data_IF_488636326405
#
_entry.id   IF_488636326405
#
_cell.length_a   1.000
_cell.length_b   1.000
_cell.length_c   1.000
_cell.angle_alpha   90.00
_cell.angle_beta   90.00
_cell.angle_gamma   90.00
#
_symmetry.space_group_name_H-M   'P 1'
#
loop_
_entity.id
_entity.type
_entity.pdbx_description
1 polymer ?
#
# COMPACT_ATOMS: atom_id res chain seq x y z
N UNK A 1 -14.72 -16.69 -9.66
CA UNK A 1 -13.55 -17.35 -9.60
C UNK A 1 -12.53 -16.56 -9.59
N UNK A 2 -12.02 -16.16 -8.30
CA UNK A 2 -11.04 -15.23 -7.99
C UNK A 2 -10.28 -15.13 -8.02
N UNK A 3 -9.48 -14.40 -9.30
CA UNK A 3 -7.89 -14.07 -9.60
C UNK A 3 -7.11 -13.06 -8.87
N UNK A 4 -7.87 -12.71 -7.62
CA UNK A 4 -7.10 -11.67 -6.93
C UNK A 4 -6.15 -12.01 -5.99
N UNK A 5 -6.04 -13.02 -4.96
CA UNK A 5 -5.15 -13.89 -3.82
C UNK A 5 -3.13 -13.90 -4.56
N UNK A 6 -2.91 -13.66 -5.84
CA UNK A 6 -2.01 -13.99 -5.81
C UNK A 6 -0.73 -13.20 -5.67
N UNK A 7 -0.88 -11.79 -5.87
CA UNK A 7 0.21 -10.78 -6.10
C UNK A 7 0.69 -10.52 -4.95
N UNK A 8 0.36 -10.28 -3.35
CA UNK A 8 0.54 -10.00 -2.36
C UNK A 8 1.28 -11.76 -1.20
N UNK A 9 0.80 -12.44 -2.09
CA UNK A 9 0.78 -13.82 -0.69
C UNK A 9 2.17 -14.13 -0.57
N UNK A 10 3.14 -13.55 -0.91
CA UNK A 10 4.66 -13.75 -1.17
C UNK A 10 4.86 -12.90 -0.03
N UNK A 11 4.62 -11.53 -0.18
CA UNK A 11 4.60 -10.65 1.38
C UNK A 11 3.90 -11.00 2.17
N UNK A 12 2.72 -11.28 2.38
CA UNK A 12 2.06 -11.68 3.46
C UNK A 12 2.90 -12.78 4.08
N UNK A 13 3.08 -14.00 3.28
CA UNK A 13 3.97 -15.11 4.05
C UNK A 13 5.32 -14.31 4.73
N UNK A 14 5.83 -13.94 4.23
CA UNK A 14 7.05 -12.73 4.81
C UNK A 14 6.54 -12.20 6.28
N UNK A 15 5.96 -11.62 5.83
CA UNK A 15 5.05 -10.59 7.34
C UNK A 15 5.04 -11.77 8.23
N UNK A 16 4.18 -12.76 7.92
CA UNK A 16 3.47 -13.67 9.03
C UNK A 16 5.02 -14.87 9.69
N UNK A 17 5.75 -14.94 8.60
CA UNK A 17 7.24 -15.54 9.15
C UNK A 17 7.82 -14.15 10.47
N UNK A 18 8.02 -12.77 9.70
CA UNK A 18 8.56 -11.93 10.73
C UNK A 18 8.00 -12.04 11.97
N UNK A 19 6.69 -11.87 12.17
CA UNK A 19 5.75 -12.12 13.10
C UNK A 19 6.15 -13.04 14.08
N UNK A 20 6.51 -14.56 13.22
CA UNK A 20 6.90 -15.39 13.74
C UNK A 20 8.21 -15.55 14.74
N UNK A 21 8.81 -14.85 13.94
CA UNK A 21 10.66 -15.15 14.86
C UNK A 21 10.92 -13.89 15.46
N UNK A 22 9.90 -12.77 15.74
CA UNK A 22 9.93 -11.78 16.71
C UNK A 22 9.20 -11.55 17.34
N UNK A 23 9.36 -11.61 19.25
CA UNK A 23 8.29 -11.46 20.09
C UNK A 23 7.02 -10.20 19.80
N UNK A 24 6.38 -10.65 20.72
CA UNK A 24 5.05 -9.68 20.61
C UNK A 24 5.34 -8.46 21.44
N UNK A 25 6.57 -7.59 21.20
CA UNK A 25 6.45 -6.33 21.99
C UNK A 25 6.54 -5.36 20.84
N UNK A 26 7.08 -3.83 21.92
CA UNK A 26 7.45 -2.93 20.51
C UNK A 26 7.85 -3.02 19.75
N UNK A 27 8.99 -3.77 19.31
CA UNK A 27 10.38 -3.95 18.64
C UNK A 27 9.54 -4.63 17.31
N UNK A 28 8.80 -5.58 17.06
CA UNK A 28 7.93 -6.15 16.45
C UNK A 28 7.58 -5.19 14.79
N UNK A 29 7.14 -4.20 15.96
CA UNK A 29 6.27 -2.78 14.86
C UNK A 29 7.52 -2.64 14.13
N UNK A 30 8.89 -2.04 15.08
CA UNK A 30 9.83 -1.68 13.64
C UNK A 30 10.33 -2.91 13.20
N UNK A 31 10.34 -4.09 13.64
CA UNK A 31 11.30 -5.00 12.58
C UNK A 31 10.90 -5.47 11.73
N UNK A 32 9.54 -5.59 11.31
CA UNK A 32 8.19 -5.93 10.46
C UNK A 32 7.87 -4.67 9.47
N UNK A 33 8.55 -3.14 9.85
CA UNK A 33 8.00 -2.51 9.29
C UNK A 33 8.04 -2.26 8.23
N UNK A 34 8.83 -2.65 7.26
CA UNK A 34 9.31 -3.07 5.83
C UNK A 34 8.70 -3.93 4.75
N UNK A 35 8.17 -4.76 5.76
CA UNK A 35 7.29 -6.28 5.20
C UNK A 35 5.67 -5.86 5.37
N UNK A 36 5.35 -5.37 6.17
CA UNK A 36 3.93 -5.08 6.33
C UNK A 36 3.67 -3.21 5.57
N UNK A 37 4.44 -2.20 5.54
CA UNK A 37 4.03 -1.26 4.48
C UNK A 37 4.22 -1.92 2.98
N UNK A 38 5.09 -2.72 2.32
CA UNK A 38 5.21 -3.34 1.22
C UNK A 38 4.04 -4.15 1.06
N UNK A 39 3.44 -4.92 1.60
CA UNK A 39 2.17 -5.70 1.49
C UNK A 39 0.85 -4.58 1.22
N UNK A 40 1.03 -4.08 2.19
CA UNK A 40 0.20 -2.84 2.08
C UNK A 40 0.03 -1.94 0.91
N UNK A 41 1.12 -1.92 0.41
CA UNK A 41 1.48 -0.95 -0.73
C UNK A 41 0.93 -1.36 -1.96
N UNK A 42 1.11 -3.44 -1.93
CA UNK A 42 1.09 -4.53 -2.91
C UNK A 42 -0.78 -4.42 -2.60
N UNK A 43 -1.25 -4.76 -1.75
CA UNK A 43 -2.69 -4.87 -1.72
C UNK A 43 -3.74 -3.48 -2.39
N UNK A 44 -3.26 -2.25 -1.99
CA UNK A 44 -3.47 -1.03 -2.20
C UNK A 44 -3.28 -0.81 -3.69
N UNK A 45 -2.62 -1.36 -4.62
CA UNK A 45 -2.17 -1.35 -6.15
C UNK A 45 -3.38 -2.29 -6.93
N UNK A 46 -3.56 -3.46 -5.61
CA UNK A 46 -4.52 -4.61 -6.45
C UNK A 46 -5.63 -3.81 -6.68
N UNK A 47 -6.38 -3.26 -5.37
CA UNK A 47 -7.89 -2.90 -5.33
C UNK A 47 -7.76 -1.52 -6.65
N UNK A 48 -7.08 -0.77 -6.14
CA UNK A 48 -7.13 0.73 -6.84
C UNK A 48 -5.81 0.62 -8.01
N UNK A 49 -5.35 0.07 -9.00
CA UNK A 49 -4.12 0.06 -9.86
C UNK A 49 -3.90 1.40 -10.60
N UNK A 50 -4.67 2.18 -11.14
CA UNK A 50 -3.97 3.68 -11.66
C UNK A 50 -4.01 4.15 -10.51
N UNK A 51 -4.87 4.47 -10.14
CA UNK A 51 -4.63 5.18 -8.43
C UNK A 51 -3.71 5.37 -7.47
N UNK A 52 -3.23 3.98 -7.68
CA UNK A 52 -1.85 3.60 -6.76
C UNK A 52 -0.54 4.29 -7.65
N UNK A 53 -0.43 3.62 -9.04
CA UNK A 53 0.66 4.44 -10.04
C UNK A 53 0.43 5.74 -10.07
N UNK A 54 -0.83 6.40 -10.16
CA UNK A 54 -0.73 7.92 -10.27
C UNK A 54 0.35 8.59 -8.93
N UNK A 55 -0.57 8.25 -7.58
CA UNK A 55 0.23 8.65 -6.54
C UNK A 55 1.88 7.89 -6.48
N UNK A 56 2.38 6.81 -6.53
CA UNK A 56 3.35 6.92 -7.03
C UNK A 56 4.24 7.40 -7.94
N UNK A 57 4.05 8.07 -9.19
CA UNK A 57 4.28 8.88 -9.82
C UNK A 57 4.72 10.25 -9.63
N UNK A 58 3.33 10.77 -9.00
CA UNK A 58 3.57 12.47 -8.42
C UNK A 58 3.82 12.36 -7.71
N UNK A 59 3.65 11.67 -6.68
CA UNK A 59 3.74 11.72 -4.86
C UNK A 59 5.42 11.69 -4.92
N UNK A 60 6.28 10.83 -5.35
CA UNK A 60 7.51 10.34 -5.19
C UNK A 60 8.75 11.33 -5.30
N UNK A 61 8.43 12.90 -5.44
CA UNK A 61 9.52 14.26 -5.52
C UNK A 61 8.36 15.04 -4.79
N UNK A 62 8.90 16.17 -4.35
CA UNK A 62 8.28 17.19 -3.69
C UNK A 62 8.06 18.55 -4.17
N UNK A 63 8.95 18.52 -5.80
CA UNK A 63 8.43 19.10 -7.10
C UNK A 63 8.11 20.24 -6.93
N UNK A 64 7.76 20.74 -8.32
CA UNK A 64 7.22 22.68 -8.08
C UNK A 64 5.68 22.60 -7.30
N UNK A 65 4.92 23.29 -7.47
CA UNK A 65 3.62 23.56 -6.65
C UNK A 65 2.36 23.04 -7.61
N UNK A 66 2.95 22.87 -8.91
CA UNK A 66 1.88 21.79 -9.55
C UNK A 66 1.99 20.09 -9.40
N UNK A 67 3.13 19.98 -9.18
CA UNK A 67 3.36 18.73 -9.17
C UNK A 67 3.17 18.53 -7.64
N UNK A 68 3.04 19.24 -6.91
CA UNK A 68 2.23 18.95 -5.15
C UNK A 68 0.79 18.84 -5.17
N UNK A 69 0.22 19.84 -5.89
CA UNK A 69 -0.96 19.72 -6.33
C UNK A 69 -1.68 19.02 -6.70
N UNK A 70 -0.82 18.20 -7.86
CA UNK A 70 -1.71 16.81 -8.78
C UNK A 70 -1.48 15.94 -7.67
N UNK A 71 -0.10 15.44 -6.79
CA UNK A 71 0.20 14.60 -5.85
C UNK A 71 -1.28 14.94 -5.21
N UNK A 72 -1.70 15.76 -4.29
CA UNK A 72 -2.64 16.16 -3.35
C UNK A 72 -4.30 15.45 -4.45
N UNK A 73 -4.34 15.73 -5.25
CA UNK A 73 -5.50 15.14 -6.43
C UNK A 73 -5.43 13.82 -6.71
N UNK A 74 -4.37 12.98 -7.09
CA UNK A 74 -3.70 11.68 -6.94
C UNK A 74 -4.60 10.83 -5.19
N UNK A 75 -3.80 11.93 -4.24
CA UNK A 75 -4.24 11.14 -2.68
C UNK A 75 -5.58 10.90 -2.69
N UNK A 76 -6.12 11.74 -3.05
CA UNK A 76 -8.01 11.95 -2.72
C UNK A 76 -8.65 10.96 -3.49
N UNK A 77 -8.18 10.67 -4.85
CA UNK A 77 -8.62 9.90 -6.28
C UNK A 77 -8.14 8.63 -5.52
N UNK A 78 -7.07 7.76 -5.20
CA UNK A 78 -6.84 7.06 -4.55
C UNK A 78 -7.98 6.63 -3.02
N UNK A 79 -8.07 8.05 -2.21
CA UNK A 79 -9.20 7.69 -0.98
C UNK A 79 -10.67 7.24 -1.60
N UNK A 80 -11.06 7.95 -2.38
CA UNK A 80 -12.12 7.72 -3.36
C UNK A 80 -12.41 5.89 -3.89
N UNK A 81 -11.51 5.94 -4.73
CA UNK A 81 -11.59 4.41 -4.92
C UNK A 81 -11.34 3.55 -3.82
N UNK A 82 -10.64 3.12 -2.96
CA UNK A 82 -10.56 2.10 -1.77
C UNK A 82 -12.38 2.84 -0.85
N UNK A 83 -12.80 4.11 -0.54
CA UNK A 83 -13.32 3.74 -0.18
C UNK A 83 -15.14 3.66 -0.70
N UNK A 84 -15.18 3.26 -2.14
CA UNK A 84 -15.98 2.52 -2.67
C UNK A 84 -16.14 0.88 -2.85
N UNK A 85 -14.93 0.53 -3.08
CA UNK A 85 -14.56 -0.69 -2.92
C UNK A 85 -14.70 -1.14 -1.27
N UNK A 86 -14.90 -0.60 -0.62
CA UNK A 86 -14.80 -0.96 1.26
C UNK A 86 -16.75 -1.06 1.33
N UNK A 87 -17.52 -0.41 0.22
CA UNK A 87 -18.95 -0.65 0.50
C UNK A 87 -20.04 -1.60 -0.39
N UNK A 88 -18.69 -2.43 -1.54
CA UNK A 88 -18.90 -3.58 -2.34
C UNK A 88 -18.82 -4.31 -1.28
#
# INVERSE_FOLDING_TARGET
MPLEARGCERLHRALRECHRRVPADLARASACRHLNSALAQCLVSEVCPDESEAVRSLCASGGTALKRSQCRQAQLDLSVCLASRQRD
#
